data_IF_219212577214
#
_entry.id   IF_219212577214
#
_cell.length_a   1.000
_cell.length_b   1.000
_cell.length_c   1.000
_cell.angle_alpha   90.00
_cell.angle_beta   90.00
_cell.angle_gamma   90.00
#
_symmetry.space_group_name_H-M   'P 1'
#
loop_
_entity.id
_entity.type
_entity.pdbx_description
1 polymer ?
#
# COMPACT_ATOMS: atom_id res chain seq x y z
N UNK A 1 -9.84 -9.91 2.26
CA UNK A 1 -8.33 -8.76 2.62
C UNK A 1 -7.19 -9.08 1.49
N UNK A 2 -7.05 -8.21 0.73
CA UNK A 2 -5.56 -8.21 0.20
C UNK A 2 -4.88 -6.83 0.49
N UNK A 3 -3.30 -7.22 1.20
CA UNK A 3 -2.73 -6.36 1.57
C UNK A 3 -1.42 -6.53 0.52
N UNK A 4 -0.82 -5.20 0.24
CA UNK A 4 0.18 -4.87 -0.36
C UNK A 4 1.12 -3.89 0.15
N UNK A 5 2.31 -4.74 -0.19
CA UNK A 5 3.79 -3.78 0.92
C UNK A 5 4.15 -3.39 -0.73
N UNK A 6 4.42 -1.82 -0.58
CA UNK A 6 5.12 -1.12 -1.35
C UNK A 6 6.16 0.15 -0.86
N UNK A 7 7.07 -0.07 -1.99
CA UNK A 7 8.83 -0.08 -1.51
C UNK A 7 9.05 1.20 -3.05
N UNK A 8 9.71 2.37 -2.15
CA UNK A 8 10.36 2.76 -3.35
C UNK A 8 11.56 2.33 -3.84
N UNK A 9 12.18 2.64 -5.52
CA UNK A 9 11.44 3.19 -6.01
C UNK A 9 10.23 2.27 -6.77
N UNK A 10 8.90 2.97 -7.17
CA UNK A 10 7.63 2.23 -7.91
C UNK A 10 7.43 2.17 -9.32
N UNK A 11 7.71 1.31 -10.48
CA UNK A 11 7.08 1.60 -11.54
C UNK A 11 6.00 1.82 -11.48
N UNK A 12 5.16 2.60 -12.95
CA UNK A 12 4.45 2.96 -13.02
C UNK A 12 2.98 1.56 -13.38
N UNK A 13 3.73 0.49 -14.02
CA UNK A 13 3.05 -0.57 -13.92
C UNK A 13 2.87 -1.47 -12.53
N UNK A 14 3.23 -1.21 -11.71
CA UNK A 14 3.70 -1.12 -10.06
C UNK A 14 2.26 -0.60 -9.69
N UNK A 15 2.16 0.60 -9.68
CA UNK A 15 0.98 1.48 -9.24
C UNK A 15 -0.74 1.16 -9.95
N UNK A 16 -0.47 1.02 -11.11
CA UNK A 16 -1.38 0.42 -12.08
C UNK A 16 -2.38 -0.99 -11.53
N UNK A 17 -1.11 -1.77 -10.92
CA UNK A 17 -1.59 -2.98 -10.21
C UNK A 17 -1.84 -3.09 -8.93
N UNK A 18 -1.42 -2.41 -8.29
CA UNK A 18 -2.61 -1.82 -6.91
C UNK A 18 -3.44 -0.99 -7.10
N UNK A 19 -3.71 0.10 -7.90
CA UNK A 19 -4.78 0.37 -8.17
C UNK A 19 -6.12 -0.66 -8.90
N UNK A 20 -5.81 -1.47 -9.30
CA UNK A 20 -6.58 -2.60 -9.58
C UNK A 20 -7.32 -3.40 -8.57
N UNK A 21 -6.15 -3.74 -7.50
CA UNK A 21 -5.77 -4.43 -6.55
C UNK A 21 -7.43 -3.47 -5.51
N UNK A 22 -6.86 -1.85 -4.98
CA UNK A 22 -7.87 -1.30 -4.32
C UNK A 22 -8.96 -1.19 -4.57
N UNK A 23 -9.53 -1.25 -6.27
CA UNK A 23 -10.58 -1.09 -6.97
C UNK A 23 -11.40 -2.36 -6.45
N UNK A 24 -11.05 -3.51 -6.10
CA UNK A 24 -12.17 -4.71 -6.11
C UNK A 24 -12.52 -5.00 -4.81
N UNK A 25 -12.35 -4.10 -4.05
CA UNK A 25 -12.40 -4.01 -2.24
C UNK A 25 -12.42 -3.32 -1.34
N UNK A 26 -13.33 -2.13 -0.50
CA UNK A 26 -13.03 -1.89 0.35
C UNK A 26 -12.34 -2.08 1.47
N UNK A 27 -11.70 -3.34 1.62
CA UNK A 27 -11.24 -4.07 2.70
C UNK A 27 -9.60 -3.87 2.42
N UNK A 28 -8.82 -3.79 1.03
CA UNK A 28 -7.80 -3.91 0.33
C UNK A 28 -7.21 -2.76 1.07
N UNK A 29 -5.94 -2.84 1.19
CA UNK A 29 -5.05 -1.97 1.78
C UNK A 29 -3.75 -2.02 1.01
N UNK A 30 -2.94 -0.85 0.77
CA UNK A 30 -1.85 -0.60 0.61
C UNK A 30 -0.70 0.09 1.27
N UNK A 31 0.41 -0.56 1.75
CA UNK A 31 0.96 0.02 2.88
C UNK A 31 2.48 0.56 1.73
N UNK A 32 2.57 1.73 2.18
CA UNK A 32 3.57 2.55 1.35
C UNK A 32 4.73 2.49 2.17
N UNK A 33 6.36 2.06 1.75
CA UNK A 33 7.21 1.87 2.74
C UNK A 33 8.29 2.45 2.21
N UNK A 34 8.83 3.57 2.87
CA UNK A 34 9.99 4.76 2.32
C UNK A 34 9.75 5.44 0.86
N UNK A 35 8.34 6.12 0.90
CA UNK A 35 7.95 6.18 -0.50
C UNK A 35 7.45 7.55 -0.47
N UNK A 36 7.62 8.19 -1.16
CA UNK A 36 7.33 9.37 -2.16
C UNK A 36 6.50 9.24 -3.45
N UNK A 37 5.19 8.39 -3.39
CA UNK A 37 4.77 7.73 -4.56
C UNK A 37 3.20 8.92 -4.25
N UNK A 38 2.54 9.71 -5.38
CA UNK A 38 1.16 10.18 -4.99
C UNK A 38 0.43 9.14 -6.00
N UNK A 39 -1.01 8.38 -5.40
CA UNK A 39 -1.53 7.60 -5.90
C UNK A 39 -2.31 8.22 -6.94
N UNK A 40 -2.27 7.97 -8.33
CA UNK A 40 -3.00 8.71 -9.31
C UNK A 40 -4.65 7.69 -9.22
N UNK A 41 -5.75 8.98 -8.90
CA UNK A 41 -6.85 8.60 -8.61
C UNK A 41 -7.63 8.13 -7.37
N UNK A 42 -9.14 7.77 -7.52
CA UNK A 42 -9.81 7.04 -6.53
C UNK A 42 -9.51 5.93 -6.05
N UNK A 43 -9.91 5.07 -4.99
CA UNK A 43 -9.25 3.73 -5.06
C UNK A 43 -11.09 3.13 -3.68
N UNK A 44 -11.61 1.94 -3.98
CA UNK A 44 -12.54 1.71 -2.69
C UNK A 44 -11.73 1.46 -1.61
N UNK A 45 -10.57 0.31 -1.60
CA UNK A 45 -9.69 0.11 -0.45
C UNK A 45 -8.40 1.57 -0.21
N UNK A 46 -7.86 1.63 0.83
CA UNK A 46 -6.94 2.42 1.65
C UNK A 46 -5.67 2.16 0.65
N UNK A 47 -4.90 3.69 0.81
CA UNK A 47 -3.28 3.37 0.72
C UNK A 47 -2.87 4.42 2.07
N UNK A 48 -2.30 3.58 2.99
CA UNK A 48 -1.73 4.02 4.07
C UNK A 48 -0.10 4.37 3.97
N UNK A 49 0.76 4.74 4.77
CA UNK A 49 1.94 5.05 5.47
C UNK A 49 2.73 4.38 6.56
N UNK A 50 3.27 4.28 6.85
CA UNK A 50 4.46 3.81 7.71
C UNK A 50 5.07 5.24 8.18
N UNK A 51 4.58 5.93 9.73
CA UNK A 51 4.67 6.53 10.32
C UNK A 51 6.03 6.95 10.16
N UNK A 52 6.47 8.29 9.61
CA UNK A 52 8.06 8.67 9.25
C UNK A 52 8.81 7.66 8.21
N UNK A 53 8.28 7.07 7.84
CA UNK A 53 9.13 6.59 6.29
C UNK A 53 8.61 7.07 4.90
N UNK A 54 7.39 8.26 5.02
CA UNK A 54 7.02 8.76 3.93
C UNK A 54 6.42 9.56 4.18
N UNK A 55 6.94 10.87 3.08
CA UNK A 55 6.61 12.36 3.11
C UNK A 55 5.19 12.76 2.76
N UNK A 56 3.97 11.99 2.51
CA UNK A 56 3.01 11.56 1.89
C UNK A 56 1.54 12.22 3.00
N UNK A 57 0.62 12.68 2.17
CA UNK A 57 -0.49 12.95 2.98
C UNK A 57 -1.03 11.75 3.39
N UNK A 58 -0.92 10.84 3.13
CA UNK A 58 -1.37 9.61 3.44
C UNK A 58 -1.72 9.61 4.97
N UNK A 59 -2.79 8.75 5.23
CA UNK A 59 -2.90 8.16 7.20
C UNK A 59 -2.03 7.29 7.25
N UNK A 60 -1.30 7.71 8.04
CA UNK A 60 -0.03 7.34 9.01
C UNK A 60 -0.56 5.89 9.91
N UNK A 61 -0.01 4.78 9.82
CA UNK A 61 0.45 3.87 11.12
C UNK A 61 1.11 3.58 11.08
N UNK A 62 1.60 2.84 12.60
CA UNK A 62 2.71 2.18 12.60
C UNK A 62 2.99 0.97 12.80
N UNK A 63 4.28 0.95 13.34
CA UNK A 63 5.19 -0.36 12.74
C UNK A 63 4.12 -1.45 13.28
N UNK A 64 3.75 -1.55 14.34
CA UNK A 64 3.35 -2.88 15.05
C UNK A 64 1.83 -2.67 14.18
N UNK A 65 1.35 -1.65 13.55
CA UNK A 65 -0.16 -1.61 13.17
C UNK A 65 -0.01 -2.58 11.96
N UNK A 66 1.42 -2.52 10.82
CA UNK A 66 1.75 -2.79 10.06
C UNK A 66 1.77 -4.05 10.11
N UNK A 67 2.34 -4.94 11.11
CA UNK A 67 2.66 -6.03 11.26
C UNK A 67 1.25 -6.76 11.62
N UNK A 68 0.43 -6.51 12.59
CA UNK A 68 -0.81 -6.64 12.66
C UNK A 68 -1.89 -7.35 11.56
N UNK A 69 -1.44 -5.50 10.63
CA UNK A 69 -2.26 -5.98 8.55
C UNK A 69 -1.90 -6.76 7.97
N UNK A 70 -0.56 -6.97 8.33
CA UNK A 70 0.08 -8.47 7.77
C UNK A 70 -0.34 -9.64 8.21
N UNK A 71 -0.60 -9.99 9.47
CA UNK A 71 -0.94 -11.25 9.58
C UNK A 71 -2.48 -11.27 9.21
N UNK A 72 -3.16 -10.26 9.47
CA UNK A 72 -4.88 -10.61 8.99
C UNK A 72 -5.18 -10.69 7.51
N UNK A 73 -4.25 -10.37 6.98
CA UNK A 73 -4.11 -10.38 5.44
C UNK A 73 -4.40 -11.58 4.95
N UNK A 74 -6.01 -12.05 4.04
CA UNK A 74 -5.63 -13.33 3.45
C UNK A 74 -5.00 -13.34 2.41
N UNK A 75 -4.45 -12.56 1.90
CA UNK A 75 -3.07 -12.64 0.66
C UNK A 75 -2.34 -11.45 0.91
N UNK A 76 -1.11 -11.53 1.19
CA UNK A 76 0.22 -10.77 1.16
C UNK A 76 0.93 -10.59 -0.43
N UNK A 77 1.09 -9.18 -1.36
CA UNK A 77 1.48 -8.94 -2.24
C UNK A 77 2.99 -8.36 -2.17
N UNK A 78 3.74 -8.52 -2.51
CA UNK A 78 4.82 -7.69 -2.70
C UNK A 78 5.59 -7.51 -3.97
N UNK A 79 5.42 -6.22 -4.77
CA UNK A 79 5.97 -5.96 -6.29
C UNK A 79 7.38 -6.07 -6.05
N UNK A 80 8.60 -6.62 -6.33
CA UNK A 80 9.25 -6.49 -7.08
C UNK A 80 9.63 -5.81 -8.00
N UNK A 81 11.10 -4.70 -7.63
CA UNK A 81 11.66 -4.27 -8.36
C UNK A 81 12.56 -5.12 -9.07
N UNK A 82 12.19 -5.64 -10.39
CA UNK A 82 13.05 -6.84 -11.06
C UNK A 82 13.39 -5.35 -12.40
#
# INVERSE_FOLDING_TARGET
MTLVLLRSPLAESHLRMVQSILKDSPENRAILLNSSVVWPGESNGQVLSVKGESQNHYPEISWDETYALIKKASRLLLPANI
#
